data_IF_688603583058
#
_entry.id   IF_688603583058
#
_cell.length_a   1.000
_cell.length_b   1.000
_cell.length_c   1.000
_cell.angle_alpha   90.00
_cell.angle_beta   90.00
_cell.angle_gamma   90.00
#
_symmetry.space_group_name_H-M   'P 1'
#
loop_
_entity.id
_entity.type
_entity.pdbx_description
1 polymer ?
#
# COMPACT_ATOMS: atom_id res chain seq x y z
N UNK A 1 12.39 9.01 -14.57
CA UNK A 1 10.97 9.47 -14.75
C UNK A 1 11.03 10.76 -15.25
N UNK A 2 10.62 10.92 -16.13
CA UNK A 2 10.68 12.40 -16.62
C UNK A 2 9.13 13.27 -15.68
N UNK A 3 9.56 14.27 -15.39
CA UNK A 3 8.15 15.07 -14.53
C UNK A 3 7.44 15.69 -15.63
N UNK A 4 5.76 16.30 -15.23
CA UNK A 4 5.44 15.58 -14.56
C UNK A 4 5.08 13.84 -14.17
N UNK A 5 5.62 13.55 -13.58
CA UNK A 5 5.24 11.84 -13.56
C UNK A 5 4.81 11.36 -12.50
N UNK A 6 4.61 10.14 -12.08
CA UNK A 6 3.53 9.62 -10.86
C UNK A 6 3.99 8.34 -10.29
N UNK A 7 3.63 8.24 -8.97
CA UNK A 7 3.57 6.39 -8.71
C UNK A 7 2.60 6.61 -7.63
N UNK A 8 2.06 5.15 -7.96
CA UNK A 8 0.99 4.93 -7.35
C UNK A 8 1.04 3.25 -6.92
N UNK A 9 1.04 2.99 -5.74
CA UNK A 9 1.35 1.84 -5.24
C UNK A 9 0.07 1.14 -4.44
N UNK A 10 -0.04 0.27 -4.49
CA UNK A 10 -1.64 -0.66 -4.74
C UNK A 10 -1.44 -0.95 -3.46
N UNK A 11 -1.78 -0.77 -2.45
CA UNK A 11 -1.85 -1.05 -0.97
C UNK A 11 -3.09 -2.06 -0.69
N UNK A 12 -3.63 -2.24 0.13
CA UNK A 12 -4.97 -3.12 0.85
C UNK A 12 -5.20 -2.57 1.80
N UNK A 13 -6.46 -2.46 2.41
CA UNK A 13 -7.09 -2.05 3.60
C UNK A 13 -7.03 -3.08 4.69
N UNK A 14 -6.17 -4.54 4.08
CA UNK A 14 -4.93 -5.32 5.35
C UNK A 14 -4.36 -4.10 5.86
N UNK A 15 -3.69 -3.73 5.81
CA UNK A 15 -2.88 -2.67 6.33
C UNK A 15 -3.15 -2.28 7.37
N UNK A 16 -4.60 -2.16 7.68
CA UNK A 16 -5.21 -1.27 9.26
C UNK A 16 -4.89 -2.49 10.30
N UNK A 17 -4.55 -3.80 9.82
CA UNK A 17 -4.78 -4.86 10.89
C UNK A 17 -3.08 -5.12 11.53
N UNK A 18 -2.13 -4.55 10.79
CA UNK A 18 -0.96 -5.07 10.73
C UNK A 18 0.11 -3.53 11.57
N UNK A 19 1.26 -3.24 12.56
CA UNK A 19 2.12 -2.86 11.91
C UNK A 19 3.20 -3.24 11.34
N UNK A 20 4.57 -2.50 11.19
CA UNK A 20 5.46 -2.51 10.40
C UNK A 20 6.38 -3.23 11.37
N UNK A 21 7.33 -4.74 11.02
CA UNK A 21 8.08 -5.21 11.63
C UNK A 21 8.97 -5.13 10.59
N UNK A 22 9.92 -4.33 10.39
CA UNK A 22 11.17 -4.73 9.38
C UNK A 22 12.34 -5.60 9.64
N UNK A 23 12.12 -6.06 11.08
CA UNK A 23 13.04 -7.75 11.57
C UNK A 23 12.31 -8.27 11.23
N UNK A 24 11.24 -8.83 10.59
CA UNK A 24 10.38 -10.39 10.06
C UNK A 24 10.46 -9.51 8.68
N UNK A 25 10.89 -8.90 7.96
CA UNK A 25 10.51 -9.12 6.62
C UNK A 25 11.51 -9.35 6.30
N UNK A 26 12.50 -9.88 6.46
CA UNK A 26 13.39 -10.87 6.17
C UNK A 26 14.21 -12.27 6.38
N UNK A 27 13.14 -12.71 7.81
CA UNK A 27 13.04 -14.00 7.99
C UNK A 27 13.05 -14.99 7.07
N UNK A 28 13.26 -15.17 6.07
CA UNK A 28 13.50 -16.18 5.11
C UNK A 28 12.71 -17.06 5.00
N UNK A 29 11.31 -16.92 4.99
CA UNK A 29 10.28 -17.47 4.63
C UNK A 29 9.63 -17.74 6.04
N UNK A 30 10.17 -17.86 7.30
CA UNK A 30 9.56 -18.09 8.38
C UNK A 30 8.17 -17.46 8.86
N UNK A 31 7.48 -16.72 7.56
CA UNK A 31 6.20 -16.34 7.90
C UNK A 31 4.87 -17.55 7.57
N UNK A 32 4.75 -18.14 9.08
CA UNK A 32 4.07 -18.62 9.29
C UNK A 32 2.69 -18.65 8.93
N UNK A 33 2.41 -17.14 8.53
CA UNK A 33 0.91 -16.81 8.23
C UNK A 33 0.65 -15.44 7.17
N UNK A 34 0.52 -16.38 6.07
CA UNK A 34 0.19 -15.49 4.76
C UNK A 34 -0.61 -14.44 4.92
N UNK A 35 -1.38 -14.17 5.72
CA UNK A 35 -2.44 -12.90 5.83
C UNK A 35 -1.56 -12.06 6.95
N UNK A 36 -0.74 -12.21 7.53
CA UNK A 36 0.16 -11.05 8.55
C UNK A 36 0.67 -10.62 7.68
N UNK A 37 1.84 -11.40 6.54
CA UNK A 37 2.62 -11.29 6.41
C UNK A 37 2.25 -10.25 4.87
N UNK A 38 1.30 -10.67 4.10
CA UNK A 38 0.81 -9.92 3.06
C UNK A 38 0.07 -8.34 3.68
N UNK A 39 -0.39 -8.21 4.92
CA UNK A 39 -0.76 -7.35 5.98
C UNK A 39 0.48 -6.10 6.22
N UNK A 40 1.52 -6.72 6.34
CA UNK A 40 2.86 -5.76 6.70
C UNK A 40 3.61 -5.73 5.52
N UNK A 41 3.45 -6.76 4.38
CA UNK A 41 3.66 -5.69 3.27
C UNK A 41 3.14 -4.27 2.28
N UNK A 42 2.11 -4.84 2.87
CA UNK A 42 0.79 -3.47 2.03
C UNK A 42 0.72 -2.26 3.52
N UNK A 43 0.96 -2.50 4.35
CA UNK A 43 1.85 -1.54 5.20
C UNK A 43 2.87 -1.18 4.93
N UNK A 44 3.96 -1.43 4.52
CA UNK A 44 5.22 -0.71 3.85
C UNK A 44 5.11 -0.08 2.66
N UNK A 45 4.07 -0.66 2.07
CA UNK A 45 4.03 0.23 0.09
C UNK A 45 3.47 1.71 0.86
N UNK A 46 2.41 2.30 2.14
CA UNK A 46 1.85 3.05 2.35
C UNK A 46 3.18 4.18 3.00
N UNK A 47 4.17 3.36 3.70
CA UNK A 47 5.51 3.92 4.76
C UNK A 47 6.28 4.47 3.62
N UNK A 48 6.52 3.29 2.82
CA UNK A 48 7.32 3.82 1.34
C UNK A 48 6.76 4.89 0.28
N UNK A 49 5.70 5.01 0.21
CA UNK A 49 5.06 6.05 -0.27
C UNK A 49 5.00 7.70 0.60
N UNK A 50 4.67 7.70 1.62
CA UNK A 50 5.29 8.70 2.34
C UNK A 50 7.01 9.57 2.36
N UNK A 51 7.57 8.28 2.24
CA UNK A 51 8.95 8.53 2.37
C UNK A 51 9.69 9.39 0.87
N UNK A 52 8.97 8.42 0.08
CA UNK A 52 9.17 9.11 -1.49
C UNK A 52 8.20 9.89 -1.56
N UNK A 53 7.58 10.33 -1.73
CA UNK A 53 6.95 11.59 -1.59
C UNK A 53 7.98 12.78 -0.80
N UNK A 54 8.50 12.40 0.14
CA UNK A 54 9.49 13.71 0.69
C UNK A 54 10.40 12.88 0.18
N UNK A 55 11.31 12.67 -0.56
CA UNK A 55 12.19 12.80 -1.44
C UNK A 55 12.33 13.18 -2.93
N UNK A 56 11.16 13.12 -3.27
CA UNK A 56 11.18 12.79 -4.46
C UNK A 56 9.91 14.54 -4.76
N UNK A 57 9.86 15.96 -3.69
CA UNK A 57 8.88 16.34 -3.32
C UNK A 57 9.67 17.80 -4.45
N UNK A 58 10.86 18.16 -5.08
CA UNK A 58 11.14 18.77 -5.46
C UNK A 58 11.60 18.59 -6.99
N UNK A 59 11.46 16.96 -7.31
CA UNK A 59 11.60 16.44 -8.63
C UNK A 59 10.35 16.20 -9.64
N UNK A 60 9.23 17.05 -9.27
CA UNK A 60 7.80 16.86 -10.40
C UNK A 60 7.51 15.63 -9.98
N UNK A 61 7.20 14.85 -9.29
CA UNK A 61 7.37 13.40 -9.06
C UNK A 61 6.20 13.45 -7.92
N UNK A 62 4.91 13.06 -8.34
CA UNK A 62 4.07 12.58 -6.94
C UNK A 62 4.00 11.30 -6.92
N UNK A 63 3.67 10.93 -5.76
CA UNK A 63 3.74 9.72 -5.21
C UNK A 63 2.54 8.63 -4.08
N UNK A 64 1.49 8.01 -4.40
CA UNK A 64 0.37 8.04 -4.12
C UNK A 64 0.38 6.49 -3.39
N UNK A 65 -0.24 6.24 -2.36
CA UNK A 65 -0.59 4.82 -2.05
C UNK A 65 -2.37 4.65 -2.44
N UNK A 66 -2.62 3.76 -2.54
CA UNK A 66 -4.38 3.53 -2.76
C UNK A 66 -4.96 2.14 -2.25
N UNK A 67 -5.93 2.17 -1.97
CA UNK A 67 -6.17 0.73 -1.60
C UNK A 67 -7.94 0.38 -2.75
N UNK A 68 -8.21 -0.60 -3.37
CA UNK A 68 -9.46 -1.16 -4.14
C UNK A 68 -10.46 -1.28 -3.41
N UNK A 69 -11.00 -1.71 -1.84
CA UNK A 69 -11.58 -2.20 -1.58
C UNK A 69 -11.44 -3.74 -2.07
N UNK A 70 -12.83 -4.01 -1.13
CA UNK A 70 -12.70 -5.27 -1.36
C UNK A 70 -13.31 -5.78 -3.03
N UNK A 71 -12.53 -6.25 -3.64
CA UNK A 71 -12.79 -6.33 -5.20
C UNK A 71 -13.16 -7.95 -5.94
N UNK A 72 -14.07 -8.34 -6.38
CA UNK A 72 -14.34 -9.69 -6.90
C UNK A 72 -13.11 -10.02 -7.64
N UNK A 73 -12.10 -10.91 -7.40
CA UNK A 73 -11.18 -11.64 -8.22
C UNK A 73 -10.82 -12.89 -7.96
N UNK A 74 -10.32 -13.25 -8.92
CA UNK A 74 -9.61 -14.99 -8.92
C UNK A 74 -9.07 -15.06 -7.59
N UNK A 75 -7.88 -13.93 -7.37
CA UNK A 75 -6.87 -13.59 -6.01
C UNK A 75 -7.74 -13.99 -4.62
N UNK A 76 -8.98 -12.95 -4.76
CA UNK A 76 -9.47 -12.68 -2.79
C UNK A 76 -10.28 -14.21 -3.36
N UNK A 77 -11.18 -14.85 -4.57
CA UNK A 77 -11.90 -16.02 -4.25
C UNK A 77 -10.83 -17.46 -3.93
N UNK A 78 -9.68 -17.29 -4.49
CA UNK A 78 -8.28 -18.18 -4.13
C UNK A 78 -7.98 -18.36 -2.68
N UNK A 79 -8.16 -16.91 -1.97
CA UNK A 79 -7.14 -16.54 -0.65
C UNK A 79 -8.21 -16.66 0.26
N UNK A 80 -9.13 -16.49 -0.04
CA UNK A 80 -10.52 -16.36 1.28
C UNK A 80 -11.21 -16.77 0.90
N UNK A 81 -11.56 -18.41 0.37
CA UNK A 81 -12.74 -18.53 -0.24
C UNK A 81 -14.05 -18.57 0.41
N UNK A 82 -14.38 -18.81 1.37
CA UNK A 82 -15.28 -18.58 2.64
C UNK A 82 -15.55 -17.03 2.75
N UNK A 83 -14.94 -16.11 3.00
CA UNK A 83 -14.99 -14.56 2.59
C UNK A 83 -15.35 -14.52 1.47
N UNK A 84 -14.91 -15.01 0.50
CA UNK A 84 -15.52 -14.30 -0.93
C UNK A 84 -16.93 -14.91 -1.09
N UNK A 85 -17.48 -16.34 -1.12
CA UNK A 85 -19.12 -16.86 -1.25
C UNK A 85 -19.85 -16.07 -0.07
N UNK A 86 -19.32 -15.93 1.16
CA UNK A 86 -20.05 -14.84 2.10
C UNK A 86 -20.46 -13.04 1.53
N UNK A 87 -19.53 -13.15 1.27
CA UNK A 87 -19.53 -10.86 0.83
C UNK A 87 -19.61 -11.31 -0.75
N UNK A 88 -19.95 -12.06 -1.99
CA UNK A 88 -19.75 -12.00 -3.01
C UNK A 88 -20.80 -10.93 -3.92
N UNK A 89 -22.24 -10.86 -2.91
CA UNK A 89 -23.22 -9.87 -3.80
C UNK A 89 -22.45 -8.58 -3.31
N UNK A 90 -21.62 -8.31 -2.59
CA UNK A 90 -21.17 -7.09 -1.82
C UNK A 90 -20.01 -6.66 -2.15
N UNK A 91 -18.92 -7.62 -3.26
CA UNK A 91 -17.93 -7.18 -4.16
C UNK A 91 -17.61 -6.10 -4.89
N UNK A 92 -16.77 -5.61 -4.95
CA UNK A 92 -16.91 -4.47 -6.17
C UNK A 92 -16.38 -5.27 -7.53
N UNK A 93 -16.60 -4.66 -8.29
CA UNK A 93 -15.90 -5.00 -10.04
C UNK A 93 -14.80 -4.78 -9.97
N UNK A 94 -13.84 -5.26 -11.13
CA UNK A 94 -12.57 -4.67 -11.05
C UNK A 94 -12.34 -4.18 -11.50
N UNK A 95 -13.53 -3.37 -12.38
CA UNK A 95 -13.48 -1.91 -12.93
C UNK A 95 -14.08 -0.77 -11.56
N UNK A 96 -14.61 -0.74 -10.62
CA UNK A 96 -14.72 -0.29 -9.43
C UNK A 96 -13.33 0.01 -8.79
N UNK A 97 -12.74 -1.19 -8.85
CA UNK A 97 -11.56 -1.27 -8.01
C UNK A 97 -10.47 -0.54 -8.44
N UNK A 98 -10.49 -0.36 -9.90
CA UNK A 98 -9.34 0.22 -10.69
C UNK A 98 -9.87 2.08 -10.86
N UNK A 99 -10.82 2.04 -10.31
CA UNK A 99 -11.24 3.35 -11.03
C UNK A 99 -10.42 4.51 -9.49
N UNK A 100 -9.77 4.35 -8.66
CA UNK A 100 -9.35 5.13 -7.99
C UNK A 100 -7.47 5.31 -8.35
N UNK A 101 -7.44 3.73 -9.04
CA UNK A 101 -5.95 3.81 -9.72
C UNK A 101 -6.08 4.64 -10.85
N UNK A 102 -6.77 4.19 -11.60
CA UNK A 102 -7.02 5.44 -13.28
C UNK A 102 -6.82 7.05 -12.39
N UNK A 103 -8.07 7.27 -12.06
CA UNK A 103 -8.31 8.73 -11.10
C UNK A 103 -6.69 9.65 -10.71
N UNK A 104 -6.07 8.74 -9.92
CA UNK A 104 -4.84 9.03 -9.59
C UNK A 104 -4.01 8.88 -10.45
N UNK A 105 -3.57 8.15 -11.54
CA UNK A 105 -2.97 8.57 -12.87
C UNK A 105 -3.21 9.57 -13.69
N UNK A 106 -4.28 9.72 -13.96
CA UNK A 106 -4.52 10.92 -14.61
C UNK A 106 -5.22 12.03 -14.30
N UNK A 107 -6.06 12.68 -13.51
CA UNK A 107 -6.75 13.19 -12.91
C UNK A 107 -5.44 14.80 -11.95
N UNK A 108 -5.62 15.96 -12.98
CA UNK A 108 -4.88 17.21 -13.01
C UNK A 108 -4.16 17.11 -11.10
N UNK A 109 -5.92 16.70 -9.98
CA UNK A 109 -6.01 17.60 -8.91
C UNK A 109 -4.85 16.47 -8.29
N UNK A 110 -5.06 14.80 -8.65
CA UNK A 110 -4.11 14.12 -8.19
C UNK A 110 -2.68 14.33 -7.60
N UNK A 111 -2.04 15.38 -8.78
CA UNK A 111 -0.48 15.71 -8.46
C UNK A 111 -0.33 16.40 -7.30
N UNK A 112 -1.55 17.08 -6.50
CA UNK A 112 -1.35 18.37 -5.87
C UNK A 112 -1.00 17.85 -4.29
N UNK A 113 -1.31 16.11 -4.09
CA UNK A 113 -1.51 16.02 -2.84
C UNK A 113 -0.84 14.78 -2.38
N UNK A 114 0.07 14.97 -3.51
CA UNK A 114 1.87 13.68 -3.30
C UNK A 114 1.76 13.18 -1.08
N UNK A 115 2.23 11.83 -1.35
CA UNK A 115 2.06 11.39 -0.05
C UNK A 115 1.03 10.36 0.70
N UNK A 116 -0.41 10.29 0.47
CA UNK A 116 -1.57 10.31 0.56
C UNK A 116 -2.13 9.17 0.38
N UNK A 117 -2.82 8.54 1.01
CA UNK A 117 -3.46 6.87 1.08
C UNK A 117 -4.55 7.39 0.71
N UNK A 118 -5.17 6.57 -0.14
CA UNK A 118 -6.45 7.13 -0.79
C UNK A 118 -7.57 5.64 -1.34
N UNK A 119 -8.80 5.57 -0.97
CA UNK A 119 -9.88 5.03 -1.38
C UNK A 119 -11.00 5.91 -2.03
N UNK A 120 -11.99 5.36 -2.98
CA UNK A 120 -13.00 6.13 -3.29
C UNK A 120 -12.25 7.69 -4.22
N UNK A 121 -11.63 7.90 -4.57
CA UNK A 121 -10.69 9.01 -4.42
C UNK A 121 -10.67 10.24 -3.23
N UNK A 122 -10.49 9.77 -2.42
CA UNK A 122 -11.03 10.46 -0.88
C UNK A 122 -9.72 9.94 -0.41
N UNK A 123 -8.98 10.60 0.72
CA UNK A 123 -8.20 10.81 1.33
C UNK A 123 -7.98 10.25 2.84
N UNK A 124 -7.46 9.05 3.18
CA UNK A 124 -7.75 8.17 3.93
C UNK A 124 -6.69 8.15 5.26
N UNK A 125 -6.97 7.69 6.34
CA UNK A 125 -5.83 7.86 7.16
C UNK A 125 -5.34 6.89 7.12
N UNK A 126 -3.74 6.55 7.19
CA UNK A 126 -3.33 5.60 7.23
C UNK A 126 -2.90 4.50 8.17
N UNK A 127 -3.71 5.32 9.07
CA UNK A 127 -3.41 3.61 10.34
C UNK A 127 -4.99 4.35 11.02
N UNK A 128 -5.45 3.25 11.56
CA UNK A 128 -6.98 3.41 12.82
C UNK A 128 -6.43 3.10 14.21
N UNK A 129 -5.34 2.03 14.36
CA UNK A 129 -5.02 1.51 15.21
C UNK A 129 -3.85 1.82 15.76
N UNK A 130 -3.60 2.63 17.12
CA UNK A 130 -2.38 3.08 17.30
C UNK A 130 -1.09 1.93 17.48
N UNK A 131 -1.60 0.47 17.47
CA UNK A 131 -0.27 -0.63 17.44
C UNK A 131 0.31 -0.52 15.86
N UNK A 132 -0.53 0.28 15.03
CA UNK A 132 -0.33 0.13 13.22
C UNK A 132 0.80 1.87 13.45
N UNK A 133 0.91 1.76 13.79
CA UNK A 133 1.64 3.32 13.61
C UNK A 133 3.28 3.17 13.78
N UNK A 134 3.97 3.63 13.07
CA UNK A 134 5.77 3.03 13.16
C UNK A 134 6.45 4.54 13.34
N UNK A 135 7.20 4.09 14.11
CA UNK A 135 8.05 4.93 14.40
C UNK A 135 9.67 5.91 12.94
N UNK A 136 9.64 6.59 13.07
CA UNK A 136 10.91 6.93 12.32
C UNK A 136 12.02 6.14 11.98
N UNK A 137 12.50 5.20 13.50
CA UNK A 137 13.19 4.39 13.58
C UNK A 137 13.08 3.40 12.83
N UNK A 138 11.95 2.80 12.64
CA UNK A 138 11.30 1.60 12.06
C UNK A 138 10.92 1.72 10.74
N UNK A 139 11.37 2.94 10.48
CA UNK A 139 10.69 3.74 9.06
C UNK A 139 12.25 3.56 8.62
N UNK A 140 13.11 3.86 8.92
CA UNK A 140 14.66 3.92 8.30
C UNK A 140 14.97 2.12 8.08
N UNK A 141 14.57 1.48 9.42
CA UNK A 141 14.85 -0.13 9.35
C UNK A 141 14.50 -0.68 8.31
N UNK A 142 13.56 -0.37 7.72
CA UNK A 142 12.35 -0.54 6.63
C UNK A 142 13.26 0.04 5.71
N UNK A 143 13.62 0.77 5.13
CA UNK A 143 14.67 1.26 3.74
C UNK A 143 15.61 0.32 3.94
N UNK A 144 16.20 -0.22 5.39
CA UNK A 144 17.85 -0.66 5.14
C UNK A 144 17.69 -1.88 4.74
N UNK A 145 16.93 -2.77 5.32
CA UNK A 145 16.22 -4.03 5.31
C UNK A 145 15.63 -3.81 3.37
N UNK A 146 15.09 -3.43 2.91
CA UNK A 146 14.69 -3.19 1.68
C UNK A 146 16.03 -3.32 0.32
N UNK A 147 17.02 -2.09 0.82
CA UNK A 147 18.37 -1.97 0.14
C UNK A 147 19.08 -3.14 -0.13
N UNK A 148 19.23 -3.57 1.27
CA UNK A 148 19.89 -4.96 1.74
C UNK A 148 19.36 -5.81 0.58
N UNK A 149 18.06 -6.12 0.74
CA UNK A 149 17.37 -7.11 0.25
C UNK A 149 17.78 -7.56 -1.33
N UNK A 150 17.18 -5.61 -2.06
CA UNK A 150 17.08 -5.43 -3.29
C UNK A 150 18.32 -5.61 -4.20
N UNK A 151 19.89 -5.80 -3.15
CA UNK A 151 20.68 -5.20 -3.58
C UNK A 151 21.83 -3.70 -4.29
N UNK A 152 20.71 -2.75 -3.21
CA UNK A 152 21.07 -1.53 -3.60
C UNK A 152 22.10 -0.88 -2.90
N UNK A 153 22.80 -1.56 -2.18
CA UNK A 153 24.10 -1.07 -0.52
C UNK A 153 25.27 -1.81 -1.66
#
# INVERSE_FOLDING_TARGET
LEAPARIVNVSSGGMYTQGIRPDALDAGGAFHHGPTAYARAKRGLVILTGLWANELATSGISVHAMHPGWVDTPGLAKSLPAFHRQLSPWLRTPAQGADTIVWLAAAPDAHRASGQFWLDRKIRATHVFRHTRSSSKDNRELINVLDEVSGLT
#
